data_IF_461320186262
#
_entry.id   IF_461320186262
#
_cell.length_a   1.000
_cell.length_b   1.000
_cell.length_c   1.000
_cell.angle_alpha   90.00
_cell.angle_beta   90.00
_cell.angle_gamma   90.00
#
_symmetry.space_group_name_H-M   'P 1'
#
loop_
_entity.id
_entity.type
_entity.pdbx_description
1 polymer ?
#
# COMPACT_ATOMS: atom_id res chain seq x y z
N UNK A 1 13.22 -2.72 46.09
CA UNK A 1 12.20 -2.80 45.45
C UNK A 1 11.82 -1.47 44.69
N UNK A 2 12.00 -0.26 44.54
CA UNK A 2 12.06 0.37 43.69
C UNK A 2 12.88 -0.07 42.19
N UNK A 3 13.71 -0.55 42.26
CA UNK A 3 14.14 -0.49 40.86
C UNK A 3 13.91 -1.69 40.36
N UNK A 4 13.54 -2.93 40.82
CA UNK A 4 12.63 -3.94 39.85
C UNK A 4 11.54 -3.48 39.59
N UNK A 5 10.90 -2.35 40.67
CA UNK A 5 9.77 -2.07 39.72
C UNK A 5 9.94 -1.50 38.05
N UNK A 6 10.88 -0.36 38.13
CA UNK A 6 11.56 0.12 37.02
C UNK A 6 12.51 -0.96 35.56
N UNK A 7 12.67 -2.07 35.97
CA UNK A 7 12.59 -3.51 35.13
C UNK A 7 11.57 -3.61 34.67
N UNK A 8 10.53 -3.92 35.38
CA UNK A 8 9.76 -4.79 35.56
C UNK A 8 8.14 -3.82 34.24
N UNK A 9 8.59 -2.67 34.31
CA UNK A 9 8.08 -1.80 33.31
C UNK A 9 8.34 -1.86 31.66
N UNK A 10 9.43 -1.60 31.78
CA UNK A 10 10.85 -1.56 30.30
C UNK A 10 10.37 -2.66 29.52
N UNK A 11 10.09 -4.29 30.03
CA UNK A 11 10.03 -5.29 29.61
C UNK A 11 8.97 -5.22 29.11
N UNK A 12 7.80 -4.93 29.38
CA UNK A 12 6.41 -5.42 28.66
C UNK A 12 6.64 -3.67 27.66
N UNK A 13 7.01 -2.98 27.36
CA UNK A 13 6.71 -2.02 26.26
C UNK A 13 7.19 -3.08 24.53
N UNK A 14 8.03 -4.24 24.63
CA UNK A 14 9.12 -4.51 23.49
C UNK A 14 7.97 -5.65 23.04
N UNK A 15 6.80 -5.77 24.17
CA UNK A 15 5.83 -6.66 23.52
C UNK A 15 4.89 -6.32 22.64
N UNK A 16 4.67 -5.01 22.71
CA UNK A 16 3.37 -4.47 21.41
C UNK A 16 4.06 -3.93 20.49
N UNK A 17 4.89 -4.15 19.60
CA UNK A 17 5.28 -4.09 18.44
C UNK A 17 5.09 -5.27 17.64
N UNK A 18 3.86 -5.15 17.20
CA UNK A 18 3.22 -6.03 16.02
C UNK A 18 4.17 -5.87 14.56
N UNK A 19 5.05 -7.05 14.52
CA UNK A 19 5.69 -6.96 13.21
C UNK A 19 4.68 -7.69 11.84
N UNK A 20 4.52 -6.15 11.22
CA UNK A 20 3.86 -5.94 10.00
C UNK A 20 4.43 -7.56 9.09
N UNK A 21 3.98 -8.32 9.37
CA UNK A 21 4.12 -9.72 7.91
C UNK A 21 3.52 -9.00 6.58
N UNK A 22 5.10 -9.00 5.92
CA UNK A 22 4.89 -8.73 4.93
C UNK A 22 3.73 -10.19 4.03
N UNK A 23 3.27 -9.91 3.15
CA UNK A 23 2.00 -10.46 2.42
C UNK A 23 2.95 -11.22 1.36
N UNK A 24 2.02 -12.60 1.36
CA UNK A 24 2.71 -13.41 0.05
C UNK A 24 3.09 -13.08 -1.35
N UNK A 25 3.94 -12.37 -2.02
CA UNK A 25 3.50 -11.61 -3.00
C UNK A 25 3.48 -13.25 -4.48
N UNK A 26 3.86 -14.10 -4.13
CA UNK A 26 3.36 -15.31 -5.13
C UNK A 26 2.06 -15.63 -5.08
N UNK A 27 1.38 -15.54 -4.22
CA UNK A 27 -0.38 -15.53 -3.76
C UNK A 27 -0.63 -14.51 -5.05
N UNK A 28 -0.21 -13.06 -4.47
CA UNK A 28 -0.14 -11.77 -5.04
C UNK A 28 -0.34 -11.76 -6.64
N UNK A 29 0.61 -12.88 -7.01
CA UNK A 29 0.62 -13.06 -8.28
C UNK A 29 -0.24 -13.57 -9.39
N UNK A 30 -0.56 -14.78 -8.44
CA UNK A 30 -1.51 -15.48 -9.09
C UNK A 30 -3.12 -14.61 -8.97
N UNK A 31 -3.30 -13.82 -7.55
CA UNK A 31 -4.52 -13.47 -7.85
C UNK A 31 -4.62 -11.73 -8.71
N UNK A 32 -3.44 -11.29 -9.23
CA UNK A 32 -3.27 -10.33 -10.19
C UNK A 32 -3.70 -10.72 -11.39
N UNK A 33 -3.72 -12.03 -11.94
CA UNK A 33 -4.76 -12.53 -12.83
C UNK A 33 -5.66 -11.99 -13.31
N UNK A 34 -6.43 -11.49 -12.28
CA UNK A 34 -7.96 -10.42 -12.58
C UNK A 34 -7.35 -9.23 -12.58
N UNK A 35 -6.71 -8.41 -12.31
CA UNK A 35 -6.09 -7.10 -12.52
C UNK A 35 -5.52 -7.24 -14.05
N UNK A 36 -4.81 -7.96 -14.13
CA UNK A 36 -3.98 -7.68 -15.54
C UNK A 36 -4.76 -7.41 -16.99
N UNK A 37 -5.86 -7.83 -17.24
CA UNK A 37 -7.24 -7.57 -18.20
C UNK A 37 -7.00 -6.17 -17.82
N UNK A 38 -6.94 -4.89 -16.94
CA UNK A 38 -7.00 -3.70 -16.98
C UNK A 38 -5.64 -3.30 -16.85
N UNK A 39 -5.27 -3.55 -16.11
CA UNK A 39 -3.68 -2.86 -15.07
C UNK A 39 -2.56 -3.83 -15.83
N UNK A 40 -1.14 -2.74 -15.76
CA UNK A 40 -0.15 -3.47 -16.03
C UNK A 40 0.74 -2.40 -14.76
N UNK A 41 1.68 -4.02 -14.25
CA UNK A 41 2.89 -3.53 -12.98
C UNK A 41 4.19 -3.84 -13.04
N UNK A 42 4.54 -4.14 -14.56
CA UNK A 42 5.69 -3.96 -14.60
C UNK A 42 5.99 -3.24 -15.97
N UNK A 43 4.86 -2.38 -16.33
CA UNK A 43 5.70 -1.55 -17.00
C UNK A 43 4.81 0.00 -16.92
N UNK A 44 5.08 0.91 -17.56
CA UNK A 44 5.02 2.57 -17.06
C UNK A 44 4.13 3.03 -18.38
N UNK A 45 2.92 1.40 -18.71
CA UNK A 45 2.05 2.20 -19.53
C UNK A 45 0.41 1.95 -19.27
N UNK A 46 -0.43 2.75 -19.91
CA UNK A 46 -1.76 3.05 -19.35
C UNK A 46 -2.59 1.94 -20.80
N UNK A 47 -3.28 1.48 -20.06
CA UNK A 47 -4.54 0.40 -20.76
C UNK A 47 -5.92 1.10 -20.38
N UNK A 48 -6.50 -0.25 -20.08
CA UNK A 48 -7.88 0.13 -20.14
C UNK A 48 -8.39 0.76 -18.61
N UNK A 49 -6.73 0.64 -17.58
CA UNK A 49 -6.84 1.32 -16.50
C UNK A 49 -5.37 1.62 -16.64
N UNK A 50 -4.77 2.62 -14.98
CA UNK A 50 -3.45 3.15 -15.39
C UNK A 50 -2.23 1.99 -14.88
N UNK A 51 -1.00 2.47 -15.03
CA UNK A 51 -0.25 1.64 -14.83
C UNK A 51 0.02 1.61 -13.23
N UNK A 52 -0.01 0.18 -12.58
CA UNK A 52 0.32 -0.08 -11.24
C UNK A 52 1.55 0.17 -10.62
N UNK A 53 2.50 -0.37 -11.31
CA UNK A 53 3.86 0.03 -10.98
C UNK A 53 4.06 1.80 -10.65
N UNK A 54 4.61 0.92 -9.20
CA UNK A 54 5.05 2.60 -8.89
C UNK A 54 3.63 2.89 -7.54
N UNK A 55 2.51 1.98 -7.66
CA UNK A 55 1.46 2.63 -7.37
C UNK A 55 1.62 2.49 -5.49
N UNK A 56 2.13 1.69 -4.89
CA UNK A 56 2.54 1.66 -3.16
C UNK A 56 2.87 3.39 -3.09
N UNK A 57 1.56 3.83 -2.31
CA UNK A 57 1.76 5.12 -1.54
C UNK A 57 1.59 6.37 -2.69
N UNK A 58 1.44 6.15 -4.10
CA UNK A 58 1.18 7.77 -4.75
C UNK A 58 -0.17 7.65 -4.41
N UNK A 59 -0.20 8.87 -4.91
CA UNK A 59 -1.57 9.54 -4.43
C UNK A 59 -2.70 9.09 -5.72
N UNK A 60 -3.99 8.84 -5.05
CA UNK A 60 -4.56 8.35 -5.97
C UNK A 60 -5.21 9.19 -7.10
N UNK A 61 -5.93 8.89 -8.54
CA UNK A 61 -5.67 9.28 -9.66
C UNK A 61 -4.69 10.57 -9.78
N UNK A 62 -3.38 10.08 -10.10
CA UNK A 62 -1.83 10.99 -10.44
C UNK A 62 -1.35 10.77 -11.47
N UNK A 63 -1.84 9.22 -11.97
CA UNK A 63 -0.78 8.58 -12.67
C UNK A 63 -0.58 9.84 -14.32
N UNK A 64 0.14 9.84 -14.54
CA UNK A 64 0.16 10.74 -15.65
C UNK A 64 -0.08 10.04 -17.10
N UNK A 65 -0.83 11.02 -17.78
CA UNK A 65 -1.01 10.50 -18.92
C UNK A 65 -2.71 9.45 -19.30
N UNK A 66 -3.15 9.40 -17.88
CA UNK A 66 -4.12 8.72 -17.94
C UNK A 66 -5.20 9.72 -17.30
N UNK A 67 -6.85 9.00 -17.96
CA UNK A 67 -7.84 9.99 -17.70
C UNK A 67 -8.44 9.42 -16.65
N UNK A 68 -8.62 10.18 -15.47
CA UNK A 68 -9.43 9.74 -14.58
C UNK A 68 -10.82 10.37 -14.32
N UNK A 69 -12.23 9.45 -13.62
CA UNK A 69 -13.15 9.94 -12.86
C UNK A 69 -12.57 11.47 -12.51
N UNK A 70 -13.69 12.34 -12.54
CA UNK A 70 -13.26 13.36 -11.58
C UNK A 70 -13.49 13.28 -10.08
N UNK A 71 -14.63 11.82 -9.78
CA UNK A 71 -14.15 11.57 -8.17
C UNK A 71 -12.88 11.17 -7.54
N UNK A 72 -12.06 10.47 -8.72
CA UNK A 72 -11.03 9.52 -8.63
C UNK A 72 -9.99 10.63 -7.78
N UNK A 73 -9.99 11.98 -8.53
CA UNK A 73 -9.15 12.93 -8.89
C UNK A 73 -9.27 13.84 -7.80
N UNK A 74 -10.91 13.53 -7.47
CA UNK A 74 -10.69 15.12 -5.68
C UNK A 74 -10.47 13.78 -4.42
N UNK A 75 -10.70 12.21 -4.90
CA UNK A 75 -10.47 11.79 -4.00
C UNK A 75 -8.74 11.43 -3.48
N UNK A 76 -7.97 11.43 -4.62
CA UNK A 76 -6.70 11.94 -4.11
C UNK A 76 -6.11 13.13 -3.85
N UNK A 77 -7.11 14.49 -4.33
CA UNK A 77 -6.88 15.52 -3.64
C UNK A 77 -6.99 15.92 -2.45
N UNK A 78 -8.27 15.02 -1.68
CA UNK A 78 -8.37 14.62 -0.64
C UNK A 78 -7.61 14.05 0.56
N UNK A 79 -6.49 13.51 0.26
CA UNK A 79 -5.80 12.34 0.18
C UNK A 79 -5.33 11.13 0.68
N UNK A 80 -6.27 10.75 -0.80
CA UNK A 80 -6.40 9.30 -1.09
C UNK A 80 -5.07 8.53 -1.22
N UNK A 81 -4.23 7.94 -1.22
CA UNK A 81 -3.19 7.39 -1.49
C UNK A 81 -3.78 6.28 -2.73
#
# INVERSE_FOLDING_TARGET
MRAIALFATASVAILVTSQSQAQDAAAGEKVFAKCKVCHVVDKDQNKVGPSLSGVIGRTAGTHPGFKYSKAMTEAGKSGLK
#
